data_IF_335951650948
#
_entry.id   IF_335951650948
#
_cell.length_a   1.000
_cell.length_b   1.000
_cell.length_c   1.000
_cell.angle_alpha   90.00
_cell.angle_beta   90.00
_cell.angle_gamma   90.00
#
_symmetry.space_group_name_H-M   'P 1'
#
loop_
_entity.id
_entity.type
_entity.pdbx_description
1 polymer ?
#
# COMPACT_ATOMS: atom_id res chain seq x y z
N UNK A 1 -6.36 -30.39 35.02
CA UNK A 1 -5.00 -28.87 34.78
C UNK A 1 -6.03 -28.05 33.59
N UNK A 2 -6.16 -26.79 33.74
CA UNK A 2 -6.89 -25.92 32.86
C UNK A 2 -5.48 -24.96 32.55
N UNK A 3 -5.77 -24.08 31.21
CA UNK A 3 -4.35 -24.14 30.44
C UNK A 3 -4.35 -22.30 31.04
N UNK A 4 -5.16 -22.09 31.96
CA UNK A 4 -5.10 -20.63 32.89
C UNK A 4 -4.27 -20.94 34.11
N UNK A 5 -4.22 -22.47 34.65
CA UNK A 5 -3.81 -22.84 35.83
C UNK A 5 -2.01 -21.71 35.94
N UNK A 6 -2.20 -21.08 37.54
CA UNK A 6 -1.32 -20.49 37.56
C UNK A 6 0.07 -20.84 37.37
N UNK A 7 0.86 -22.38 37.42
CA UNK A 7 1.47 -22.92 36.93
C UNK A 7 1.86 -22.55 35.38
N UNK A 8 0.38 -23.33 34.43
CA UNK A 8 0.52 -23.22 32.94
C UNK A 8 0.84 -22.01 32.45
N UNK A 9 0.55 -20.81 33.38
CA UNK A 9 0.61 -19.28 32.66
C UNK A 9 1.36 -19.13 33.17
N UNK A 10 2.39 -19.22 34.03
CA UNK A 10 4.29 -19.20 34.09
C UNK A 10 4.69 -19.45 33.20
N UNK A 11 4.66 -20.83 33.00
CA UNK A 11 5.22 -21.86 31.75
C UNK A 11 5.05 -20.96 30.30
N UNK A 12 3.91 -20.50 30.07
CA UNK A 12 3.55 -19.80 28.62
C UNK A 12 4.42 -18.55 28.92
N UNK A 13 4.21 -17.67 29.83
CA UNK A 13 5.07 -16.47 30.03
C UNK A 13 6.69 -16.86 29.98
N UNK A 14 7.26 -17.55 30.54
CA UNK A 14 8.38 -17.77 30.55
C UNK A 14 9.24 -18.14 28.89
N UNK A 15 8.14 -18.91 28.19
CA UNK A 15 8.68 -19.31 27.28
C UNK A 15 8.50 -18.33 26.16
N UNK A 16 7.74 -17.27 26.16
CA UNK A 16 7.01 -16.09 25.27
C UNK A 16 8.09 -15.00 25.96
N UNK A 17 8.47 -15.16 26.94
CA UNK A 17 9.76 -14.04 27.00
C UNK A 17 10.99 -14.43 26.78
N UNK A 18 11.13 -15.75 26.40
CA UNK A 18 12.56 -16.52 26.09
C UNK A 18 12.51 -16.25 24.39
N UNK A 19 11.43 -16.63 24.32
CA UNK A 19 11.14 -16.40 22.20
C UNK A 19 11.43 -14.97 22.10
N UNK A 20 10.95 -13.90 22.70
CA UNK A 20 11.51 -12.80 23.00
C UNK A 20 12.43 -12.25 22.33
N UNK A 21 13.20 -12.42 23.72
CA UNK A 21 14.93 -12.54 23.72
C UNK A 21 15.36 -13.08 22.62
N UNK A 22 14.98 -14.05 22.27
CA UNK A 22 15.67 -15.13 21.17
C UNK A 22 15.34 -13.89 19.62
N UNK A 23 14.84 -13.08 19.45
CA UNK A 23 14.36 -12.47 18.46
C UNK A 23 13.27 -13.02 17.74
N UNK A 24 12.40 -14.42 18.00
CA UNK A 24 11.56 -14.48 17.80
C UNK A 24 10.34 -14.13 17.43
N UNK A 25 9.93 -13.53 18.34
CA UNK A 25 8.83 -12.63 18.59
C UNK A 25 9.36 -10.94 18.60
N UNK A 26 8.44 -10.55 17.99
CA UNK A 26 8.54 -8.91 17.52
C UNK A 26 7.25 -8.34 17.33
N UNK A 27 6.94 -6.79 17.59
CA UNK A 27 5.89 -6.20 17.22
C UNK A 27 5.96 -5.18 16.26
N UNK A 28 5.34 -5.91 14.97
CA UNK A 28 4.97 -5.07 13.94
C UNK A 28 4.06 -4.52 13.52
N UNK A 29 3.88 -4.22 12.04
CA UNK A 29 2.25 -3.38 11.52
C UNK A 29 2.30 -4.37 10.08
N UNK A 30 1.25 -5.12 10.23
CA UNK A 30 0.66 -5.82 9.33
C UNK A 30 -0.72 -5.48 9.04
N UNK A 31 -1.05 -5.69 7.32
CA UNK A 31 -1.75 -4.96 6.35
C UNK A 31 -3.12 -6.38 6.39
N UNK A 32 -4.14 -6.09 6.95
CA UNK A 32 -5.23 -7.12 7.07
C UNK A 32 -6.57 -6.45 6.43
N UNK A 33 -7.36 -7.73 6.28
CA UNK A 33 -9.37 -7.28 5.90
C UNK A 33 -9.48 -6.34 6.88
N UNK A 34 -9.97 -5.02 6.42
CA UNK A 34 -10.88 -4.28 7.26
C UNK A 34 -12.20 -3.69 6.68
N UNK A 35 -13.24 -4.09 7.78
CA UNK A 35 -14.55 -3.54 7.39
C UNK A 35 -15.04 -2.40 8.34
N UNK A 36 -14.74 -1.11 7.07
CA UNK A 36 -15.39 -0.02 7.42
C UNK A 36 -16.72 0.67 7.94
N UNK A 37 -17.48 -0.53 8.29
CA UNK A 37 -19.03 -0.44 8.69
C UNK A 37 -18.88 -0.92 10.03
N UNK A 38 -18.25 -2.34 10.36
CA UNK A 38 -18.27 -2.35 11.64
C UNK A 38 -17.01 -2.10 12.13
N UNK A 39 -16.02 -1.19 11.56
CA UNK A 39 -14.76 -0.71 12.36
C UNK A 39 -13.76 -1.64 12.50
N UNK A 40 -13.81 -3.09 12.09
CA UNK A 40 -13.08 -3.71 12.87
C UNK A 40 -12.13 -4.51 11.65
N UNK A 41 -11.14 -5.59 11.78
CA UNK A 41 -10.48 -6.65 11.11
C UNK A 41 -11.35 -7.74 10.90
N UNK A 42 -11.07 -7.95 9.44
CA UNK A 42 -11.93 -9.62 9.63
C UNK A 42 -11.09 -10.69 9.09
N UNK A 43 -11.30 -11.92 9.85
CA UNK A 43 -10.36 -13.10 8.84
C UNK A 43 -10.11 -13.26 7.32
N UNK A 44 -9.61 -13.71 6.81
CA UNK A 44 -9.63 -14.32 5.26
C UNK A 44 -11.09 -14.75 4.60
N UNK A 45 -11.49 -16.16 5.74
CA UNK A 45 -12.89 -16.47 5.53
C UNK A 45 -13.77 -15.87 5.55
N UNK A 46 -13.83 -14.57 6.26
CA UNK A 46 -15.00 -13.90 5.85
C UNK A 46 -14.59 -12.99 4.45
N UNK A 47 -13.92 -12.89 4.30
CA UNK A 47 -14.17 -12.19 2.94
C UNK A 47 -14.66 -12.78 1.69
N UNK A 48 -15.73 -12.18 1.44
CA UNK A 48 -16.48 -13.30 -0.24
C UNK A 48 -15.83 -12.05 -1.83
N UNK A 49 -15.31 -13.08 -2.35
CA UNK A 49 -14.63 -12.35 -3.40
C UNK A 49 -15.86 -12.10 -4.37
N UNK A 50 -15.56 -10.99 -4.98
CA UNK A 50 -17.09 -10.48 -6.13
C UNK A 50 -15.97 -9.67 -7.07
N UNK A 51 -16.52 -10.38 -8.41
CA UNK A 51 -16.27 -9.62 -9.77
C UNK A 51 -17.27 -8.12 -9.90
N UNK A 52 -16.25 -7.27 -10.12
CA UNK A 52 -16.90 -5.86 -10.52
C UNK A 52 -16.43 -5.71 -11.20
N UNK A 53 -17.06 -4.27 -12.21
CA UNK A 53 -17.09 -3.91 -13.40
C UNK A 53 -16.37 -2.73 -12.85
N UNK A 54 -15.44 -2.61 -13.07
CA UNK A 54 -13.95 -1.62 -12.80
C UNK A 54 -13.79 -0.26 -14.43
N UNK A 55 -12.73 0.79 -14.20
CA UNK A 55 -12.14 1.32 -14.97
C UNK A 55 -10.63 1.48 -14.46
N UNK A 56 -9.92 1.32 -15.80
CA UNK A 56 -8.23 1.52 -15.63
C UNK A 56 -8.10 3.14 -15.88
N UNK A 57 -7.42 3.83 -15.09
CA UNK A 57 -6.97 5.07 -15.12
C UNK A 57 -5.55 4.74 -15.40
N UNK A 58 -5.44 5.87 -16.45
CA UNK A 58 -3.87 6.25 -16.55
C UNK A 58 -3.54 7.40 -16.39
N UNK A 59 -2.51 7.63 -15.21
CA UNK A 59 -2.34 8.91 -14.54
C UNK A 59 -0.36 9.39 -15.00
N UNK A 60 -0.32 10.77 -15.31
CA UNK A 60 1.12 10.83 -15.42
C UNK A 60 1.38 11.42 -14.36
N UNK A 61 2.77 10.96 -14.26
CA UNK A 61 3.94 11.09 -12.82
C UNK A 61 5.05 12.07 -13.66
N UNK A 62 5.02 13.51 -13.44
CA UNK A 62 6.30 14.02 -14.06
C UNK A 62 7.44 13.57 -13.30
N UNK A 63 8.65 13.55 -14.14
CA UNK A 63 9.83 12.78 -13.78
C UNK A 63 10.89 14.26 -13.10
N UNK A 64 11.07 14.34 -11.84
CA UNK A 64 12.16 15.45 -11.45
C UNK A 64 13.19 15.91 -12.49
N UNK A 65 13.16 16.96 -12.58
CA UNK A 65 14.20 17.21 -13.69
C UNK A 65 14.74 17.06 -15.08
N UNK A 66 13.26 16.81 -15.55
CA UNK A 66 12.83 16.08 -16.99
C UNK A 66 11.39 16.69 -17.47
N UNK A 67 11.65 17.06 -19.29
CA UNK A 67 10.05 17.13 -19.01
C UNK A 67 9.13 16.16 -19.67
N UNK A 68 10.12 14.82 -19.48
CA UNK A 68 8.93 13.50 -19.39
C UNK A 68 8.12 13.06 -18.39
N UNK A 69 7.83 12.35 -18.50
CA UNK A 69 6.51 11.55 -17.37
C UNK A 69 6.56 10.22 -17.91
N UNK A 70 6.31 9.70 -16.38
CA UNK A 70 5.75 8.02 -16.32
C UNK A 70 4.61 8.22 -15.98
N UNK A 71 3.39 7.10 -16.99
CA UNK A 71 2.11 6.97 -17.21
C UNK A 71 1.79 5.46 -16.62
N UNK A 72 1.22 5.65 -15.38
CA UNK A 72 0.84 4.49 -14.15
C UNK A 72 -0.39 3.75 -15.11
N UNK A 73 -0.83 2.89 -14.74
CA UNK A 73 -2.58 1.92 -14.52
C UNK A 73 -2.94 1.89 -13.32
N UNK A 74 -4.20 2.03 -12.71
CA UNK A 74 -4.49 1.85 -11.58
C UNK A 74 -6.12 1.77 -11.79
N UNK A 75 -6.85 0.84 -11.08
CA UNK A 75 -8.29 0.89 -11.14
C UNK A 75 -8.89 1.79 -9.57
N UNK A 76 -7.69 2.34 -9.06
CA UNK A 76 -8.12 2.78 -7.39
C UNK A 76 -7.38 4.36 -7.34
N UNK A 77 -7.38 5.09 -8.87
CA UNK A 77 -6.99 6.04 -8.17
C UNK A 77 -6.66 7.21 -7.00
N UNK A 78 -7.69 7.08 -6.26
CA UNK A 78 -8.08 7.74 -4.84
C UNK A 78 -6.88 7.21 -4.03
N UNK A 79 -6.26 6.03 -3.94
CA UNK A 79 -4.96 5.64 -3.33
C UNK A 79 -3.48 6.60 -3.45
N UNK A 80 -3.36 6.76 -4.63
CA UNK A 80 -2.14 7.58 -5.19
C UNK A 80 -2.11 8.63 -4.20
N UNK A 81 -2.87 9.41 -3.08
CA UNK A 81 -2.38 9.75 -2.22
C UNK A 81 -1.47 9.11 -1.28
N UNK A 82 -1.35 7.94 -1.12
CA UNK A 82 -0.67 7.21 -0.27
C UNK A 82 0.80 6.43 -0.88
N UNK A 83 0.62 7.02 -2.31
CA UNK A 83 2.19 6.03 -2.91
C UNK A 83 3.20 6.48 -2.38
N UNK A 84 3.64 5.57 -1.96
CA UNK A 84 5.50 5.97 -2.10
C UNK A 84 6.66 5.19 -2.92
N UNK A 85 6.58 5.03 -3.94
CA UNK A 85 7.44 4.31 -4.70
C UNK A 85 6.30 4.19 -6.01
N UNK A 86 7.13 4.08 -7.88
CA UNK A 86 6.77 3.58 -8.69
C UNK A 86 7.59 2.48 -8.86
N UNK A 87 7.11 1.44 -8.96
CA UNK A 87 7.75 0.07 -9.47
C UNK A 87 7.93 -0.07 -10.82
N UNK A 88 8.98 -0.42 -11.65
CA UNK A 88 8.92 -0.78 -12.82
C UNK A 88 9.86 -2.25 -12.83
N UNK A 89 9.65 -3.19 -14.08
CA UNK A 89 10.62 -4.08 -14.12
C UNK A 89 11.63 -3.95 -14.81
N UNK A 90 12.88 -4.63 -13.50
CA UNK A 90 14.02 -4.06 -13.68
C UNK A 90 15.05 -4.84 -15.29
N UNK A 91 13.97 -4.95 -16.12
CA UNK A 91 14.18 -5.72 -17.07
C UNK A 91 13.41 -4.86 -18.44
N UNK A 92 12.74 -4.09 -17.96
CA UNK A 92 11.80 -3.07 -19.09
C UNK A 92 12.52 -1.70 -19.97
N UNK A 93 13.20 -2.35 -20.95
CA UNK A 93 14.06 -1.90 -21.29
C UNK A 93 13.41 0.15 -21.73
N UNK A 94 12.03 0.11 -21.36
CA UNK A 94 11.25 1.45 -21.53
C UNK A 94 11.77 2.35 -20.05
N UNK A 95 12.02 1.28 -19.36
CA UNK A 95 12.28 2.36 -18.01
C UNK A 95 13.12 2.03 -17.27
N UNK A 96 14.60 1.24 -17.42
CA UNK A 96 15.50 0.57 -16.76
C UNK A 96 16.48 2.49 -16.62
N UNK A 97 16.29 3.18 -17.74
CA UNK A 97 17.46 4.49 -17.18
C UNK A 97 16.35 5.38 -16.34
N UNK A 98 15.53 5.08 -16.06
CA UNK A 98 14.12 5.92 -14.95
C UNK A 98 14.66 4.96 -13.37
N UNK A 99 15.64 3.94 -13.21
CA UNK A 99 14.99 3.57 -11.99
C UNK A 99 16.36 4.47 -10.97
N UNK A 100 15.44 4.63 -10.11
CA UNK A 100 16.87 5.77 -9.16
C UNK A 100 15.98 6.90 -9.15
N UNK A 101 15.78 7.56 -9.94
CA UNK A 101 14.84 8.78 -10.55
C UNK A 101 14.07 8.87 -9.61
N UNK A 102 13.11 10.82 -9.42
CA UNK A 102 12.08 10.95 -8.17
C UNK A 102 11.22 10.99 -9.72
N UNK A 103 9.80 10.64 -9.15
CA UNK A 103 8.49 11.13 -9.62
C UNK A 103 7.98 11.67 -8.75
N UNK A 104 7.19 12.97 -9.46
CA UNK A 104 6.28 13.72 -8.58
C UNK A 104 4.73 13.18 -8.94
N UNK A 105 4.12 12.51 -7.75
CA UNK A 105 2.69 12.14 -7.41
C UNK A 105 1.58 13.78 -7.47
N UNK A 106 0.88 13.64 -9.20
CA UNK A 106 0.08 14.74 -9.10
C UNK A 106 -1.14 15.20 -8.14
N UNK A 107 -0.95 16.03 -7.64
CA UNK A 107 -2.24 17.00 -6.78
C UNK A 107 -0.98 16.95 -5.24
N UNK A 108 -0.50 15.79 -4.98
CA UNK A 108 0.54 15.57 -3.57
C UNK A 108 1.24 16.46 -3.60
N UNK A 109 2.20 16.74 -4.69
CA UNK A 109 3.25 17.11 -4.96
C UNK A 109 4.56 16.35 -4.44
N UNK A 110 4.21 14.74 -3.52
CA UNK A 110 4.99 14.50 -3.15
C UNK A 110 6.15 13.66 -4.22
N UNK A 111 7.41 14.29 -3.83
CA UNK A 111 8.53 13.08 -4.74
C UNK A 111 8.89 11.78 -4.41
N UNK A 112 8.62 10.82 -5.14
CA UNK A 112 8.73 9.42 -4.75
C UNK A 112 9.49 8.69 -5.83
N UNK A 113 10.52 7.93 -5.66
CA UNK A 113 11.41 6.93 -6.42
C UNK A 113 10.92 6.13 -7.55
N UNK A 114 11.63 6.07 -8.20
CA UNK A 114 10.94 4.69 -9.25
C UNK A 114 12.25 3.63 -8.62
N UNK A 115 11.64 2.58 -8.42
CA UNK A 115 12.10 1.12 -7.91
C UNK A 115 12.47 0.41 -9.41
N UNK A 116 13.49 -0.55 -8.64
CA UNK A 116 13.30 -1.93 -9.56
C UNK A 116 12.55 -3.11 -9.02
N UNK A 117 11.48 -3.52 -9.74
CA UNK A 117 11.08 -4.52 -8.71
C UNK A 117 9.55 -5.55 -10.06
N UNK A 118 10.40 -7.06 -9.69
CA UNK A 118 9.91 -8.00 -10.71
C UNK A 118 8.85 -8.02 -10.70
N UNK A 119 7.66 -7.21 -9.17
CA UNK A 119 6.45 -7.44 -9.49
C UNK A 119 5.54 -6.53 -10.67
N UNK A 120 6.51 -4.95 -10.61
CA UNK A 120 6.15 -4.76 -12.38
C UNK A 120 6.04 -5.35 -13.32
N UNK A 121 4.41 -6.13 -14.13
CA UNK A 121 4.60 -6.39 -15.01
C UNK A 121 4.75 -6.00 -16.53
N UNK A 122 5.58 -6.17 -17.43
CA UNK A 122 6.22 -5.29 -18.71
C UNK A 122 5.06 -5.19 -19.09
N UNK A 123 3.86 -6.73 -19.22
CA UNK A 123 3.27 -6.64 -20.21
C UNK A 123 1.00 -6.54 -19.93
N UNK A 124 0.83 -5.50 -18.11
CA UNK A 124 -0.11 -5.38 -17.47
C UNK A 124 0.27 -3.69 -17.62
N UNK A 125 -1.05 -3.35 -18.04
CA UNK A 125 -0.88 -1.82 -18.13
C UNK A 125 -0.03 -0.88 -19.48
N UNK A 126 0.63 -0.16 -18.35
CA UNK A 126 1.58 0.83 -19.31
C UNK A 126 3.12 0.03 -18.86
N UNK A 127 3.26 -1.09 -17.87
CA UNK A 127 4.22 -1.68 -17.31
C UNK A 127 5.01 -0.73 -15.91
N UNK A 128 4.72 -0.12 -15.43
CA UNK A 128 4.97 1.00 -14.55
C UNK A 128 3.68 0.93 -13.39
N UNK A 129 3.66 0.36 -12.64
CA UNK A 129 3.16 -0.06 -10.95
C UNK A 129 3.41 1.41 -9.79
N UNK A 130 2.07 1.99 -9.65
CA UNK A 130 2.25 2.76 -8.61
C UNK A 130 2.41 1.78 -7.15
N UNK A 131 3.11 1.92 -5.85
CA UNK A 131 3.08 1.42 -4.95
C UNK A 131 2.94 2.04 -3.69
N UNK A 132 1.61 1.64 -3.06
CA UNK A 132 0.60 1.97 -1.96
C UNK A 132 0.77 1.29 -0.82
N UNK A 133 1.73 0.97 -0.20
CA UNK A 133 1.64 -0.18 0.66
C UNK A 133 0.81 -0.41 1.56
N UNK A 134 -0.07 0.47 2.15
CA UNK A 134 -1.14 1.25 3.39
C UNK A 134 -2.23 0.17 2.54
N UNK A 135 -2.67 -0.03 1.41
CA UNK A 135 -4.26 -0.20 0.88
C UNK A 135 -3.47 -1.33 -0.16
N UNK A 136 -2.64 -2.05 -0.26
CA UNK A 136 -2.85 -3.56 -1.65
C UNK A 136 -1.85 -3.83 -0.55
N UNK A 137 -2.30 -5.57 -0.15
CA UNK A 137 -1.23 -6.25 -0.24
C UNK A 137 0.08 -6.94 -1.05
N UNK A 138 0.04 -6.80 -2.17
CA UNK A 138 1.10 -7.03 -2.87
C UNK A 138 2.24 -5.42 -2.75
N UNK A 139 1.41 -4.43 -2.77
CA UNK A 139 1.98 -3.17 -2.49
C UNK A 139 2.73 -3.23 -1.53
N UNK A 140 2.05 -3.69 -0.44
CA UNK A 140 2.92 -3.99 1.09
C UNK A 140 4.11 -5.02 1.18
N UNK A 141 4.00 -6.00 0.44
CA UNK A 141 5.53 -6.97 0.04
C UNK A 141 6.12 -6.22 -0.48
N UNK A 142 5.83 -5.24 -2.01
CA UNK A 142 7.11 -4.65 -2.31
C UNK A 142 7.60 -3.39 -1.50
N UNK A 143 6.84 -2.78 -0.93
CA UNK A 143 6.90 -2.01 0.36
C UNK A 143 7.94 -2.30 1.41
N UNK A 144 7.61 -3.25 2.04
CA UNK A 144 8.35 -3.98 3.07
C UNK A 144 9.93 -4.48 2.15
N UNK A 145 9.88 -5.45 0.92
CA UNK A 145 11.63 -5.45 0.40
C UNK A 145 12.15 -3.95 0.60
N UNK A 146 11.66 -2.94 -0.29
CA UNK A 146 12.33 -1.77 -0.69
C UNK A 146 12.49 -1.18 0.47
N UNK A 147 11.82 -1.36 1.84
CA UNK A 147 11.68 -0.74 3.01
C UNK A 147 11.04 1.27 2.70
N UNK A 148 10.02 0.97 2.54
CA UNK A 148 8.80 1.99 1.64
C UNK A 148 8.70 2.40 2.82
N UNK A 149 7.90 3.77 3.11
CA UNK A 149 6.76 3.86 3.84
C UNK A 149 6.03 3.46 3.62
N UNK A 150 4.99 3.23 4.72
CA UNK A 150 3.72 3.07 5.12
C UNK A 150 2.83 4.43 5.52
N UNK A 151 2.09 4.32 3.94
CA UNK A 151 1.37 5.77 4.21
C UNK A 151 -0.29 5.33 4.24
N UNK A 152 -0.98 5.33 5.43
CA UNK A 152 -2.34 5.09 5.81
C UNK A 152 -3.19 6.76 5.04
N UNK A 153 -3.81 6.26 4.21
CA UNK A 153 -4.70 7.40 3.52
C UNK A 153 -6.78 7.77 4.12
N UNK A 154 -6.57 6.43 4.63
CA UNK A 154 -8.17 6.16 5.38
C UNK A 154 -8.30 6.11 7.10
N UNK A 155 -9.49 6.88 7.16
CA UNK A 155 -9.92 6.64 8.61
C UNK A 155 -10.49 5.00 8.45
N UNK A 156 -11.31 4.57 10.05
CA UNK A 156 -11.43 3.44 10.19
C UNK A 156 -12.78 3.23 9.33
N UNK A 157 -13.34 4.58 9.11
CA UNK A 157 -14.74 4.38 8.30
C UNK A 157 -14.84 4.07 6.43
N UNK A 158 -13.29 4.11 6.49
CA UNK A 158 -13.23 4.31 4.85
C UNK A 158 -13.42 5.85 3.99
N UNK A 159 -13.03 6.48 4.97
CA UNK A 159 -13.41 7.91 4.54
C UNK A 159 -11.78 8.43 4.34
N UNK A 160 -11.07 9.38 3.65
CA UNK A 160 -10.12 10.01 3.30
C UNK A 160 -10.01 10.97 4.59
N UNK A 161 -8.58 10.56 5.52
CA UNK A 161 -7.87 11.12 6.57
C UNK A 161 -7.05 12.42 5.94
N UNK A 162 -6.14 12.97 7.07
CA UNK A 162 -5.86 14.13 7.31
C UNK A 162 -4.29 13.89 6.29
N UNK A 163 -4.05 12.93 6.07
CA UNK A 163 -2.48 12.78 5.11
C UNK A 163 -3.28 12.36 3.78
N UNK A 164 -4.56 12.82 3.50
CA UNK A 164 -4.91 13.00 1.94
C UNK A 164 -4.75 14.47 1.57
N UNK A 165 -5.25 14.88 0.52
CA UNK A 165 -5.57 16.54 -0.25
C UNK A 165 -6.63 16.51 0.64
N UNK A 166 -6.09 18.04 1.03
CA UNK A 166 -6.99 18.94 2.03
C UNK A 166 -8.11 19.17 1.47
N UNK A 167 -8.90 19.64 -0.03
CA UNK A 167 -9.92 19.21 -0.68
C UNK A 167 -10.52 17.99 -0.68
N UNK A 168 -10.50 16.65 -0.12
CA UNK A 168 -10.69 15.31 -0.24
C UNK A 168 -11.04 14.89 1.20
N UNK A 169 -10.42 15.71 2.47
CA UNK A 169 -10.39 15.25 3.62
C UNK A 169 -11.72 14.99 4.12
N UNK A 170 -12.05 13.93 4.60
CA UNK A 170 -13.59 13.42 4.98
C UNK A 170 -14.54 12.94 4.01
N UNK A 171 -14.32 12.81 2.95
CA UNK A 171 -14.67 12.16 1.62
C UNK A 171 -15.03 10.93 1.64
N UNK A 172 -15.86 10.03 0.99
CA UNK A 172 -15.73 8.95 0.88
C UNK A 172 -14.84 8.16 0.08
N UNK A 173 -14.05 7.37 0.10
CA UNK A 173 -13.18 6.79 -1.15
C UNK A 173 -13.69 6.76 -2.50
N UNK A 174 -15.09 6.42 -2.52
CA UNK A 174 -15.71 6.41 -4.13
C UNK A 174 -15.93 7.30 -4.48
N UNK A 175 -16.41 8.60 -3.63
CA UNK A 175 -16.42 9.77 -4.20
C UNK A 175 -15.52 10.86 -4.52
N UNK A 176 -14.18 10.24 -3.56
CA UNK A 176 -12.81 11.14 -3.84
C UNK A 176 -12.18 10.33 -5.03
N UNK A 177 -12.80 9.19 -5.12
CA UNK A 177 -12.28 8.72 -6.45
C UNK A 177 -13.17 9.24 -7.84
N UNK A 178 -14.58 9.63 -7.95
CA UNK A 178 -15.11 10.30 -9.21
C UNK A 178 -14.32 11.69 -9.09
N UNK A 179 -14.27 12.32 -8.00
CA UNK A 179 -13.60 14.11 -7.94
C UNK A 179 -12.18 13.74 -8.73
N UNK A 180 -11.50 12.67 -8.48
CA UNK A 180 -10.28 12.99 -9.14
C UNK A 180 -9.70 12.81 -10.49
N UNK A 181 -10.93 11.80 -11.13
CA UNK A 181 -11.27 11.61 -12.75
C UNK A 181 -11.92 12.58 -13.50
#
# INVERSE_FOLDING_TARGET
RFTMDKDLSNAVMKVFVDLYNDGLIYKDKKLVNWDTQLQTAISDLEVVQKDVQSQLYYIDYSIENFDNKITIATTRPETMMGDTAVAVNPNDKRYINLIGKNVIIPLVNRKVKIIADHYADPDQGTGAVKITPAHDFNDYEVGKRNKLEIINIFEKNGKINNRGIKEFIGLDRFEARKLLV
#
